data_IF_868489427209
#
_entry.id   IF_868489427209
#
_cell.length_a   1.000
_cell.length_b   1.000
_cell.length_c   1.000
_cell.angle_alpha   90.00
_cell.angle_beta   90.00
_cell.angle_gamma   90.00
#
_symmetry.space_group_name_H-M   'P 1'
#
loop_
_entity.id
_entity.type
_entity.pdbx_description
1 polymer ?
#
# COMPACT_ATOMS: atom_id res chain seq x y z
N UNK A 1 -10.78 -8.18 14.72
CA UNK A 1 -9.79 -9.15 14.08
C UNK A 1 -9.05 -8.68 12.56
N UNK A 2 -9.33 -7.96 11.79
CA UNK A 2 -8.72 -6.89 11.31
C UNK A 2 -7.83 -5.82 11.67
N UNK A 3 -8.42 -5.41 12.85
CA UNK A 3 -7.47 -4.23 13.38
C UNK A 3 -6.60 -4.66 14.14
N UNK A 4 -6.27 -5.85 14.50
CA UNK A 4 -5.45 -6.54 15.41
C UNK A 4 -3.91 -6.35 14.27
N UNK A 5 -4.33 -6.54 12.96
CA UNK A 5 -2.55 -6.46 12.21
C UNK A 5 -2.28 -5.53 12.03
N UNK A 6 -2.57 -3.91 12.51
CA UNK A 6 -1.73 -3.02 12.55
C UNK A 6 -1.86 -2.19 13.27
N UNK A 7 -2.07 -2.97 14.34
CA UNK A 7 -1.57 -2.13 15.77
C UNK A 7 -0.52 -2.61 16.41
N UNK A 8 -0.15 -4.19 17.06
CA UNK A 8 0.94 -4.88 17.28
C UNK A 8 2.10 -5.23 16.19
N UNK A 9 2.00 -5.43 14.80
CA UNK A 9 3.06 -5.53 14.62
C UNK A 9 4.76 -4.82 13.98
N UNK A 10 4.33 -3.78 13.97
CA UNK A 10 5.51 -2.62 13.19
C UNK A 10 6.65 -2.60 14.12
N UNK A 11 6.07 -2.97 15.93
CA UNK A 11 7.17 -2.50 16.67
C UNK A 11 8.27 -3.50 16.70
N UNK A 12 8.02 -4.85 16.03
CA UNK A 12 8.83 -6.23 15.78
C UNK A 12 9.69 -5.84 14.25
N UNK A 13 9.04 -4.97 13.42
CA UNK A 13 9.68 -4.77 12.39
C UNK A 13 10.91 -4.37 12.04
N UNK A 14 11.98 -4.89 11.41
CA UNK A 14 13.66 -4.46 11.62
C UNK A 14 13.57 -3.39 10.73
N UNK A 15 13.02 -2.91 10.22
CA UNK A 15 13.12 -1.86 9.48
C UNK A 15 12.64 -0.05 10.17
N UNK A 16 11.05 -0.89 11.47
CA UNK A 16 10.83 0.35 12.10
C UNK A 16 12.01 0.36 13.29
N UNK A 17 12.55 -0.42 13.65
CA UNK A 17 13.75 -0.63 14.77
C UNK A 17 15.02 0.28 14.17
N UNK A 18 15.23 0.14 13.12
CA UNK A 18 16.65 0.73 12.76
C UNK A 18 16.37 1.95 12.46
N UNK A 19 14.69 2.68 12.32
CA UNK A 19 14.44 3.97 12.04
C UNK A 19 14.17 4.50 13.37
N UNK A 20 13.94 4.24 14.47
CA UNK A 20 13.27 4.83 15.44
C UNK A 20 15.32 4.93 15.98
N UNK A 21 15.43 4.14 16.30
CA UNK A 21 17.23 4.29 16.66
C UNK A 21 18.09 5.53 15.89
N UNK A 22 17.44 6.27 14.92
CA UNK A 22 17.90 6.90 14.17
C UNK A 22 17.74 8.66 15.08
N UNK A 23 18.53 9.86 15.39
CA UNK A 23 17.93 10.89 15.73
C UNK A 23 17.42 11.85 14.68
N UNK A 24 17.16 11.75 13.63
CA UNK A 24 16.64 12.38 12.84
C UNK A 24 15.35 11.82 12.65
N UNK A 25 14.66 10.64 13.49
CA UNK A 25 13.24 10.02 13.63
C UNK A 25 12.35 10.58 14.75
N UNK A 26 12.48 11.75 15.41
CA UNK A 26 11.88 11.83 16.65
C UNK A 26 10.71 12.11 16.54
N UNK A 27 9.84 12.58 15.33
CA UNK A 27 8.53 12.38 14.54
C UNK A 27 7.81 10.95 14.24
N UNK A 28 8.96 10.11 14.07
CA UNK A 28 8.33 8.59 14.16
C UNK A 28 7.83 8.12 15.42
N UNK A 29 9.02 8.43 16.58
CA UNK A 29 9.00 7.89 17.69
C UNK A 29 7.93 7.98 18.34
N UNK A 30 8.03 9.63 18.56
CA UNK A 30 6.12 10.26 19.32
C UNK A 30 5.17 9.26 18.67
N UNK A 31 5.07 9.50 17.05
CA UNK A 31 3.82 9.25 16.13
C UNK A 31 3.74 7.56 17.01
N UNK A 32 4.83 6.89 17.04
CA UNK A 32 4.38 5.32 17.70
C UNK A 32 3.58 5.89 19.09
N UNK A 33 4.39 6.07 19.91
CA UNK A 33 3.72 6.36 21.28
C UNK A 33 2.06 6.82 21.00
N UNK A 34 1.94 7.56 20.36
CA UNK A 34 0.26 8.15 20.19
C UNK A 34 -0.25 7.10 19.58
N UNK A 35 0.37 6.35 18.97
CA UNK A 35 -0.84 5.24 18.09
C UNK A 35 -0.72 4.12 19.72
N UNK A 36 0.28 3.72 20.08
CA UNK A 36 0.03 3.07 21.22
C UNK A 36 -1.25 3.25 22.21
N UNK A 37 -1.03 4.70 22.88
CA UNK A 37 -2.07 5.46 23.53
C UNK A 37 -3.01 5.00 22.88
N UNK A 38 -3.52 5.63 22.08
CA UNK A 38 -4.73 5.23 21.28
C UNK A 38 -5.47 3.71 21.04
N UNK A 39 -4.42 3.07 20.83
CA UNK A 39 -4.48 1.53 20.68
C UNK A 39 -4.96 0.80 22.22
N UNK A 40 -4.56 1.97 23.61
CA UNK A 40 -4.75 0.87 24.69
C UNK A 40 -6.32 1.92 25.20
N UNK A 41 -6.81 2.90 24.70
CA UNK A 41 -8.10 2.91 25.15
C UNK A 41 -9.65 2.85 24.70
N UNK A 42 -10.04 2.01 25.81
CA UNK A 42 -11.73 1.62 25.16
C UNK A 42 -12.39 2.97 24.76
N UNK A 43 -12.17 3.90 25.12
CA UNK A 43 -13.38 4.87 24.64
C UNK A 43 -13.05 5.17 23.00
N UNK A 44 -11.74 5.32 22.53
CA UNK A 44 -11.77 5.07 21.43
C UNK A 44 -11.76 4.16 20.41
N UNK A 45 -11.57 3.12 21.03
CA UNK A 45 -12.12 1.97 20.26
C UNK A 45 -13.64 1.92 20.19
N UNK A 46 -14.10 2.03 21.26
CA UNK A 46 -15.73 2.67 21.16
C UNK A 46 -16.27 3.51 20.29
N UNK A 47 -15.57 4.83 19.86
CA UNK A 47 -15.73 5.46 18.89
C UNK A 47 -15.47 4.86 17.37
N UNK A 48 -14.38 4.65 17.12
CA UNK A 48 -14.37 3.46 15.37
C UNK A 48 -14.68 2.71 15.31
N UNK A 49 -15.74 1.97 16.66
CA UNK A 49 -16.66 0.99 16.30
C UNK A 49 -17.53 1.13 15.40
N UNK A 50 -18.05 2.55 16.33
CA UNK A 50 -19.54 3.60 15.87
C UNK A 50 -19.23 4.01 14.66
N UNK A 51 -18.55 4.41 13.77
CA UNK A 51 -17.75 4.86 12.35
C UNK A 51 -17.86 3.87 11.66
N UNK A 52 -17.27 2.87 12.09
CA UNK A 52 -17.48 1.60 11.17
C UNK A 52 -18.98 1.23 10.82
N UNK A 53 -19.76 1.09 12.03
CA UNK A 53 -21.14 0.32 12.45
C UNK A 53 -21.87 1.42 11.03
N UNK A 54 -21.48 3.35 11.12
CA UNK A 54 -22.08 3.65 10.20
C UNK A 54 -21.75 4.06 8.56
N UNK A 55 -20.71 2.86 8.61
CA UNK A 55 -20.36 3.61 6.95
C UNK A 55 -20.89 1.98 6.85
N UNK A 56 -22.09 1.23 7.41
CA UNK A 56 -22.83 0.09 6.51
C UNK A 56 -24.20 0.30 6.40
N UNK A 57 -24.50 1.38 6.84
CA UNK A 57 -25.94 2.00 6.44
C UNK A 57 -25.88 2.87 5.47
N UNK A 58 -26.31 2.51 4.05
CA UNK A 58 -25.90 3.12 2.79
C UNK A 58 -26.73 3.76 2.09
N UNK A 59 -26.66 5.11 2.21
CA UNK A 59 -27.26 5.56 0.55
C UNK A 59 -26.32 7.13 0.86
N UNK A 60 -26.51 7.98 1.93
CA UNK A 60 -26.33 9.29 2.15
C UNK A 60 -24.84 9.08 2.25
N UNK A 61 -24.03 8.06 2.75
CA UNK A 61 -22.42 8.23 3.25
C UNK A 61 -21.60 7.94 1.89
N UNK A 62 -22.27 7.39 1.07
CA UNK A 62 -21.35 7.40 -0.25
C UNK A 62 -20.91 8.56 -0.82
N UNK A 63 -21.80 9.69 -0.86
CA UNK A 63 -21.51 10.85 -1.71
C UNK A 63 -21.14 11.74 -0.53
N UNK A 64 -21.10 11.62 0.00
CA UNK A 64 -20.18 12.61 1.14
C UNK A 64 -18.85 12.22 1.08
N UNK A 65 -18.59 10.89 1.16
CA UNK A 65 -17.11 10.03 0.90
C UNK A 65 -16.66 10.55 -0.30
N UNK A 66 -16.86 10.33 -1.25
CA UNK A 66 -17.05 10.60 -2.42
C UNK A 66 -16.55 12.00 -2.73
N UNK A 67 -17.12 13.38 -2.24
CA UNK A 67 -16.82 14.61 -2.08
C UNK A 67 -15.46 14.52 -0.93
N UNK A 68 -15.58 14.14 -0.06
CA UNK A 68 -14.76 14.21 0.85
C UNK A 68 -12.98 13.55 0.08
N UNK A 69 -13.25 12.68 -0.76
CA UNK A 69 -12.13 11.25 -1.21
C UNK A 69 -11.48 12.78 -2.60
N UNK A 70 -12.78 13.55 -3.29
CA UNK A 70 -12.52 14.21 -4.53
C UNK A 70 -11.91 15.30 -3.65
N UNK A 71 -12.15 16.05 -2.81
CA UNK A 71 -11.54 17.06 -1.99
C UNK A 71 -9.89 16.80 -1.37
N UNK A 72 -9.47 15.32 -1.12
CA UNK A 72 -8.53 15.09 -0.20
C UNK A 72 -8.01 14.65 -1.67
N UNK A 73 -7.83 13.98 -2.92
CA UNK A 73 -6.92 14.47 -4.30
C UNK A 73 -6.44 15.84 -4.56
N UNK A 74 -7.52 16.58 -4.48
CA UNK A 74 -7.37 18.19 -4.78
C UNK A 74 -6.09 18.23 -3.81
N UNK A 75 -6.36 18.64 -2.38
CA UNK A 75 -5.60 18.75 -1.80
C UNK A 75 -3.85 17.91 -1.63
N UNK A 76 -4.30 17.01 -1.71
CA UNK A 76 -2.54 16.28 -2.27
C UNK A 76 -2.14 16.79 -3.26
N UNK A 77 -2.97 16.81 -4.88
CA UNK A 77 -2.72 17.64 -5.77
C UNK A 77 -1.59 18.86 -5.79
N UNK A 78 -2.32 19.51 -4.89
CA UNK A 78 -1.24 20.94 -4.37
C UNK A 78 -0.18 20.68 -3.54
N UNK A 79 0.11 19.57 -3.08
CA UNK A 79 1.32 19.46 -2.44
C UNK A 79 2.17 18.83 -3.21
N UNK A 80 1.97 17.45 -3.99
CA UNK A 80 2.55 17.00 -5.11
C UNK A 80 1.87 17.11 -6.66
N UNK A 81 2.52 17.52 -7.67
CA UNK A 81 1.88 17.85 -8.84
C UNK A 81 1.37 16.03 -9.43
N UNK A 82 0.08 15.46 -9.44
CA UNK A 82 -0.60 14.37 -10.01
C UNK A 82 -0.72 14.64 -11.42
N UNK A 83 0.04 14.09 -12.58
CA UNK A 83 0.03 14.46 -13.64
C UNK A 83 -1.39 14.35 -14.10
N UNK A 84 -2.10 15.16 -15.04
CA UNK A 84 -3.93 15.47 -15.57
C UNK A 84 -3.47 14.02 -17.34
N UNK A 85 -4.12 13.15 -17.40
CA UNK A 85 -4.28 12.69 -18.35
C UNK A 85 -5.05 11.50 -18.50
N UNK A 86 -5.99 11.52 -20.10
CA UNK A 86 -6.91 11.02 -20.57
C UNK A 86 -6.60 9.34 -20.69
N UNK A 87 -5.08 9.04 -20.80
CA UNK A 87 -4.69 7.83 -20.70
C UNK A 87 -4.13 7.33 -19.26
N UNK A 88 -5.08 7.20 -17.94
CA UNK A 88 -4.95 6.50 -17.09
C UNK A 88 -6.08 5.05 -16.93
N UNK A 89 -5.55 4.60 -15.85
CA UNK A 89 -5.94 3.30 -15.44
C UNK A 89 -6.21 3.33 -13.97
N UNK A 90 -7.36 3.04 -13.40
CA UNK A 90 -7.63 3.26 -12.31
C UNK A 90 -7.99 1.91 -10.65
N UNK A 91 -7.24 1.09 -10.36
CA UNK A 91 -7.25 -0.24 -9.82
C UNK A 91 -8.35 -0.33 -8.79
N UNK A 92 -8.63 0.83 -8.26
CA UNK A 92 -9.21 0.98 -7.22
C UNK A 92 -10.90 0.85 -7.53
N UNK A 93 -11.48 1.30 -8.34
CA UNK A 93 -12.76 1.73 -8.68
C UNK A 93 -12.91 0.34 -10.61
N UNK A 94 -12.09 -0.02 -11.11
CA UNK A 94 -12.38 -0.94 -12.00
C UNK A 94 -12.49 -2.40 -11.02
N UNK A 95 -11.97 -2.80 -9.82
CA UNK A 95 -11.78 -3.32 -9.09
C UNK A 95 -12.62 -5.17 -9.25
N UNK A 96 -13.60 -4.35 -9.66
CA UNK A 96 -15.05 -4.81 -9.55
C UNK A 96 -14.95 -5.94 -11.23
N UNK A 97 -14.45 -5.10 -12.29
CA UNK A 97 -13.97 -6.37 -13.11
C UNK A 97 -13.17 -7.08 -13.09
N UNK A 98 -12.03 -6.35 -12.65
CA UNK A 98 -10.50 -6.84 -12.38
C UNK A 98 -10.87 -8.29 -10.78
N UNK A 99 -11.44 -7.53 -10.03
CA UNK A 99 -11.98 -8.96 -9.02
C UNK A 99 -12.66 -9.80 -9.60
N UNK A 100 -13.63 -9.64 -10.83
CA UNK A 100 -14.30 -10.27 -12.06
C UNK A 100 -13.06 -11.51 -12.37
N UNK A 101 -12.23 -10.59 -13.01
CA UNK A 101 -11.05 -11.37 -13.58
C UNK A 101 -10.29 -12.35 -12.84
N UNK A 102 -9.74 -11.89 -11.47
CA UNK A 102 -9.45 -12.95 -10.70
C UNK A 102 -10.43 -13.55 -10.05
N UNK A 103 -11.43 -13.70 -10.25
CA UNK A 103 -12.28 -14.74 -9.80
C UNK A 103 -12.93 -15.35 -11.05
N UNK A 104 -13.29 -15.30 -12.21
CA UNK A 104 -12.98 -15.84 -13.04
C UNK A 104 -11.92 -16.95 -13.07
N UNK A 105 -10.19 -16.24 -13.07
CA UNK A 105 -9.40 -17.01 -12.31
C UNK A 105 -9.99 -18.10 -11.36
N UNK A 106 -10.10 -17.46 -10.27
CA UNK A 106 -10.45 -18.59 -8.79
C UNK A 106 -11.63 -19.39 -8.60
N UNK A 107 -12.88 -19.19 -9.80
CA UNK A 107 -13.97 -19.98 -9.71
C UNK A 107 -13.54 -21.39 -10.63
N UNK A 108 -12.68 -21.13 -11.54
CA UNK A 108 -12.04 -22.52 -12.23
C UNK A 108 -10.65 -22.61 -10.84
N UNK A 109 -10.74 -23.96 -9.99
CA UNK A 109 -9.44 -24.58 -9.86
C UNK A 109 -8.24 -24.06 -11.36
N UNK A 110 -7.56 -23.02 -10.84
CA UNK A 110 -6.35 -22.32 -11.47
C UNK A 110 -5.66 -23.75 -11.52
N UNK A 111 -5.22 -24.67 -12.30
CA UNK A 111 -4.51 -25.47 -12.50
C UNK A 111 -2.74 -24.78 -11.99
N UNK A 112 -2.16 -24.97 -11.12
CA UNK A 112 -0.98 -24.86 -10.52
C UNK A 112 -0.09 -24.39 -12.17
N UNK A 113 0.50 -23.53 -12.76
CA UNK A 113 0.62 -23.74 -14.20
C UNK A 113 1.98 -25.13 -14.07
N UNK A 114 1.93 -25.43 -14.85
CA UNK A 114 2.34 -26.81 -15.10
C UNK A 114 3.83 -26.71 -15.33
N UNK A 115 4.29 -25.66 -16.26
CA UNK A 115 5.42 -25.43 -16.93
C UNK A 115 6.10 -23.43 -17.14
N UNK A 116 5.40 -22.53 -16.78
CA UNK A 116 5.76 -21.50 -16.73
C UNK A 116 4.85 -19.82 -16.29
N UNK A 117 4.87 -19.31 -15.60
CA UNK A 117 4.60 -17.91 -15.46
C UNK A 117 3.78 -16.86 -16.43
N UNK A 118 3.98 -17.99 -17.81
CA UNK A 118 3.34 -16.98 -18.79
C UNK A 118 2.17 -17.90 -19.38
N UNK A 119 1.15 -18.95 -18.85
CA UNK A 119 0.63 -19.21 -19.74
C UNK A 119 -1.06 -18.46 -18.75
N UNK A 120 -0.55 -17.35 -18.11
CA UNK A 120 -2.39 -16.04 -18.03
C UNK A 120 -2.97 -15.75 -19.01
N UNK A 121 -4.18 -15.65 -19.01
CA UNK A 121 -4.77 -15.08 -19.52
C UNK A 121 -4.47 -13.49 -19.97
N UNK A 122 -5.09 -13.16 -21.18
CA UNK A 122 -4.05 -11.32 -21.69
C UNK A 122 -4.83 -10.53 -20.25
N UNK A 123 -4.40 -10.07 -19.83
CA UNK A 123 -4.57 -9.11 -18.64
C UNK A 123 -5.75 -7.83 -19.58
N UNK A 124 -6.91 -7.45 -19.25
CA UNK A 124 -7.86 -7.11 -20.16
C UNK A 124 -7.90 -5.31 -20.22
N UNK A 125 -6.39 -4.93 -20.55
CA UNK A 125 -5.78 -3.62 -21.00
C UNK A 125 -4.51 -4.44 -21.93
N UNK A 126 -4.33 -2.90 -22.83
CA UNK A 126 -3.07 -3.40 -23.72
C UNK A 126 -1.84 -2.92 -22.64
N UNK A 127 -0.96 -3.88 -22.70
CA UNK A 127 0.12 -3.50 -21.54
C UNK A 127 0.94 -2.54 -22.56
N UNK A 128 1.51 -1.46 -21.56
CA UNK A 128 2.83 -0.42 -21.67
C UNK A 128 1.63 0.59 -22.24
N UNK A 129 0.44 1.04 -22.20
CA UNK A 129 -0.63 2.02 -22.57
C UNK A 129 -0.89 3.10 -21.86
N UNK A 130 -0.59 3.06 -20.67
CA UNK A 130 -1.19 4.20 -19.61
C UNK A 130 -0.45 5.20 -18.88
N UNK A 131 -0.05 6.56 -18.98
CA UNK A 131 0.46 6.68 -18.90
C UNK A 131 0.37 7.77 -17.55
N UNK A 132 -0.59 7.13 -16.41
CA UNK A 132 -1.29 6.99 -15.23
C UNK A 132 -1.88 5.74 -15.07
N UNK A 133 -0.86 5.27 -13.72
CA UNK A 133 -1.78 4.37 -13.09
C UNK A 133 -2.51 4.75 -11.73
N UNK A 134 -3.43 4.32 -11.10
CA UNK A 134 -3.77 5.03 -9.91
C UNK A 134 -4.24 3.47 -9.42
N UNK A 135 -3.25 3.00 -7.95
CA UNK A 135 -3.94 1.31 -7.16
C UNK A 135 -4.02 1.71 -5.69
N UNK A 136 -5.26 2.17 -5.75
CA UNK A 136 -6.34 2.60 -4.79
C UNK A 136 -7.36 1.65 -4.61
N UNK A 137 -6.65 0.19 -4.82
CA UNK A 137 -7.62 -0.90 -4.63
C UNK A 137 -7.96 -0.50 -2.76
N UNK A 138 -8.89 -1.45 -2.28
CA UNK A 138 -9.60 -1.21 -1.16
C UNK A 138 -9.40 -2.77 -0.44
N UNK A 139 -9.33 -3.17 0.74
CA UNK A 139 -9.65 -4.62 0.83
C UNK A 139 -11.04 -4.53 1.53
N UNK A 140 -11.98 -5.53 0.65
CA UNK A 140 -13.12 -5.55 0.91
C UNK A 140 -13.41 -6.82 1.85
N UNK A 141 -14.28 -6.86 3.03
CA UNK A 141 -14.70 -7.80 4.13
C UNK A 141 -15.40 -8.81 3.16
N UNK A 142 -14.69 -10.14 2.97
CA UNK A 142 -14.92 -11.80 2.64
C UNK A 142 -14.29 -12.45 3.29
N UNK A 143 -15.83 -13.51 3.62
CA UNK A 143 -15.03 -14.64 3.92
C UNK A 143 -14.10 -15.39 3.59
N UNK A 144 -13.69 -15.03 1.88
CA UNK A 144 -12.16 -15.80 1.77
C UNK A 144 -11.08 -14.94 2.33
N UNK A 145 -11.42 -13.73 2.19
CA UNK A 145 -10.48 -12.83 2.70
C UNK A 145 -9.88 -13.59 4.32
N UNK A 146 -10.71 -13.54 5.08
CA UNK A 146 -10.62 -14.08 6.71
C UNK A 146 -9.78 -15.39 6.50
N UNK A 147 -9.65 -16.13 5.55
CA UNK A 147 -8.95 -17.52 6.00
C UNK A 147 -7.43 -17.56 5.18
N UNK A 148 -7.66 -16.40 4.74
CA UNK A 148 -6.82 -15.49 3.87
C UNK A 148 -6.15 -14.24 4.48
N UNK A 149 -5.09 -14.47 5.59
CA UNK A 149 -4.70 -13.05 6.29
C UNK A 149 -3.35 -12.53 5.37
N UNK A 150 -2.86 -12.99 4.33
CA UNK A 150 -2.08 -12.34 3.48
C UNK A 150 -2.68 -11.94 2.22
N UNK A 151 -3.96 -11.74 2.29
CA UNK A 151 -4.81 -11.01 0.77
C UNK A 151 -4.78 -9.53 1.21
N UNK A 152 -4.02 -9.27 1.85
CA UNK A 152 -3.91 -7.75 2.41
C UNK A 152 -2.43 -7.56 1.30
N UNK A 153 -1.48 -7.90 1.41
CA UNK A 153 0.25 -8.18 1.13
C UNK A 153 -0.15 -8.78 -0.35
N UNK A 154 -0.94 -9.60 -0.84
CA UNK A 154 -1.49 -10.12 -2.65
C UNK A 154 -1.89 -8.85 -3.16
N UNK A 155 -2.55 -8.28 -2.55
CA UNK A 155 -3.96 -7.01 -3.25
C UNK A 155 -2.36 -5.66 -3.60
N UNK A 156 -1.58 -5.33 -2.86
CA UNK A 156 -0.66 -4.63 -2.84
C UNK A 156 0.56 -4.95 -3.91
N UNK A 157 0.96 -6.46 -3.85
CA UNK A 157 1.74 -7.15 -4.84
C UNK A 157 1.26 -7.10 -5.98
N UNK A 158 0.06 -7.38 -5.93
CA UNK A 158 -1.25 -7.73 -7.39
C UNK A 158 -1.25 -6.59 -8.16
N UNK A 159 -1.77 -4.89 -7.56
CA UNK A 159 -1.60 -3.97 -8.04
C UNK A 159 -0.65 -3.37 -8.58
N UNK A 160 0.82 -3.68 -7.95
CA UNK A 160 2.01 -3.35 -8.85
C UNK A 160 2.08 -3.85 -9.65
N UNK A 161 2.76 -4.72 -9.57
CA UNK A 161 2.46 -6.26 -10.44
C UNK A 161 1.54 -5.20 -11.89
N UNK A 162 0.36 -5.32 -11.85
CA UNK A 162 -0.48 -4.85 -12.69
C UNK A 162 -0.02 -3.61 -13.16
N UNK A 163 0.22 -2.58 -12.29
CA UNK A 163 0.66 -0.82 -12.82
C UNK A 163 2.02 -0.90 -13.47
N UNK A 164 3.24 -2.08 -13.04
CA UNK A 164 4.34 -2.47 -14.01
C UNK A 164 3.72 -2.79 -15.44
N UNK A 165 3.01 -3.61 -15.41
CA UNK A 165 2.63 -4.37 -16.94
C UNK A 165 2.03 -2.90 -17.90
N UNK A 166 1.46 -2.27 -17.05
CA UNK A 166 0.41 -1.21 -17.64
C UNK A 166 0.94 -0.34 -18.33
N UNK A 167 2.05 0.40 -17.21
CA UNK A 167 2.50 1.79 -17.45
C UNK A 167 3.57 1.76 -18.54
N UNK A 168 2.93 3.16 -19.45
CA UNK A 168 3.73 3.57 -20.70
C UNK A 168 5.37 3.91 -20.13
N UNK A 169 5.90 4.00 -21.03
CA UNK A 169 7.16 4.12 -21.02
C UNK A 169 7.34 5.55 -20.62
N UNK A 170 8.22 6.28 -19.61
CA UNK A 170 7.41 7.45 -18.71
C UNK A 170 6.86 7.76 -18.06
N UNK A 171 5.52 7.16 -18.03
CA UNK A 171 4.25 6.80 -17.15
C UNK A 171 4.54 7.20 -15.94
N UNK A 172 3.53 6.72 -15.19
CA UNK A 172 3.86 7.02 -13.82
C UNK A 172 2.44 6.25 -13.18
N UNK A 173 3.58 5.72 -11.12
CA UNK A 173 2.46 5.11 -10.55
C UNK A 173 2.04 6.27 -9.61
N UNK A 174 0.61 5.77 -9.41
CA UNK A 174 0.02 6.21 -8.01
C UNK A 174 -0.54 5.10 -7.15
N UNK A 175 0.58 5.13 -6.00
CA UNK A 175 -0.47 3.72 -5.06
C UNK A 175 -0.36 4.14 -3.74
N UNK A 176 -1.50 3.88 -3.58
CA UNK A 176 -2.02 3.10 -1.63
C UNK A 176 -0.95 2.27 -1.54
N UNK A 177 -0.19 2.79 -0.13
CA UNK A 177 0.17 2.25 0.74
C UNK A 177 -0.08 2.31 2.73
N UNK A 178 0.14 1.44 2.99
CA UNK A 178 0.03 1.91 4.59
C UNK A 178 1.74 1.54 5.30
N UNK A 179 1.61 2.57 6.52
CA UNK A 179 2.90 2.55 7.72
C UNK A 179 4.74 2.80 6.66
N UNK A 180 4.95 4.23 6.44
CA UNK A 180 6.04 4.02 5.67
C UNK A 180 7.44 3.15 6.34
N UNK A 181 7.20 3.35 8.00
CA UNK A 181 7.98 2.36 8.75
C UNK A 181 8.04 0.48 8.83
N UNK A 182 7.12 0.16 7.64
CA UNK A 182 7.07 -1.35 7.53
C UNK A 182 7.67 -1.60 6.73
N UNK A 183 8.37 -2.73 6.41
CA UNK A 183 9.00 -3.51 6.26
C UNK A 183 9.51 -3.37 4.72
N UNK A 184 8.38 -4.14 4.19
CA UNK A 184 7.62 -4.34 2.83
C UNK A 184 7.54 -3.09 2.30
N UNK A 185 6.43 -1.71 2.98
CA UNK A 185 6.58 -0.72 2.46
C UNK A 185 8.05 -0.14 1.88
N UNK A 186 9.06 -0.19 3.08
CA UNK A 186 10.13 0.74 2.71
C UNK A 186 10.97 0.01 1.39
N UNK A 187 11.10 -1.70 1.76
CA UNK A 187 11.24 -2.08 0.41
C UNK A 187 10.62 -2.14 -0.92
N UNK A 188 9.58 -1.74 -0.77
CA UNK A 188 8.27 -0.70 -2.22
C UNK A 188 9.17 -0.30 -2.29
N UNK A 189 9.33 1.40 -1.58
CA UNK A 189 9.48 2.35 -1.37
C UNK A 189 10.63 2.58 -2.17
N UNK A 190 11.80 1.90 -2.08
CA UNK A 190 13.46 1.77 -2.19
C UNK A 190 13.01 1.22 -3.34
N UNK A 191 12.79 0.34 -4.25
CA UNK A 191 12.11 -0.27 -5.20
C UNK A 191 11.01 0.28 -6.39
N UNK A 192 10.94 1.10 -6.13
CA UNK A 192 10.16 2.56 -6.60
C UNK A 192 11.14 3.60 -7.22
N UNK A 193 12.22 3.90 -5.87
CA UNK A 193 13.14 5.27 -6.58
C UNK A 193 14.44 4.39 -6.99
N UNK A 194 14.49 2.85 -7.73
CA UNK A 194 15.44 2.56 -8.72
C UNK A 194 14.88 2.29 -9.41
N UNK A 195 13.36 2.47 -10.00
CA UNK A 195 13.41 2.54 -11.00
C UNK A 195 12.22 3.64 -12.00
N UNK A 196 12.41 4.90 -11.09
CA UNK A 196 11.43 6.14 -11.48
C UNK A 196 12.46 7.18 -11.07
N UNK A 197 12.19 8.94 -12.09
CA UNK A 197 12.97 9.71 -12.36
C UNK A 197 13.20 10.11 -10.99
N UNK A 198 12.17 10.10 -10.25
CA UNK A 198 11.29 11.21 -9.14
C UNK A 198 10.29 9.97 -8.35
N UNK A 199 10.34 9.99 -7.22
CA UNK A 199 9.36 9.28 -5.77
C UNK A 199 8.97 10.21 -4.72
N UNK A 200 7.97 10.22 -4.76
CA UNK A 200 7.12 11.34 -3.35
C UNK A 200 6.07 10.63 -3.00
N UNK A 201 5.97 10.83 -1.90
CA UNK A 201 5.04 10.98 -0.58
C UNK A 201 3.92 11.50 -0.92
N UNK A 202 2.67 11.32 -0.64
CA UNK A 202 1.62 12.58 -0.25
C UNK A 202 0.47 11.63 0.36
N UNK A 203 -0.07 12.64 1.18
CA UNK A 203 -1.09 12.72 1.99
C UNK A 203 -1.94 13.65 1.89
N UNK A 204 -3.61 13.56 2.72
CA UNK A 204 -4.08 14.59 3.18
C UNK A 204 -4.11 15.04 4.34
N UNK A 205 -3.90 16.22 4.46
CA UNK A 205 -4.19 16.67 6.17
C UNK A 205 -5.73 16.89 6.73
N UNK A 206 -6.59 16.80 5.33
CA UNK A 206 -8.23 16.79 5.87
C UNK A 206 -9.07 15.61 5.73
N UNK A 207 -8.66 14.67 5.17
CA UNK A 207 -9.40 13.69 5.23
C UNK A 207 -8.45 12.18 5.44
N UNK A 208 -9.11 11.49 6.51
CA UNK A 208 -8.49 9.78 7.28
C UNK A 208 -6.62 10.80 7.15
N UNK A 209 -6.39 11.88 7.83
CA UNK A 209 -5.06 12.39 8.27
C UNK A 209 -4.56 11.48 9.05
N UNK A 210 -5.61 11.08 10.54
CA UNK A 210 -5.23 9.90 11.52
C UNK A 210 -4.85 8.43 11.10
N UNK A 211 -5.42 8.13 9.99
CA UNK A 211 -5.00 6.86 9.40
C UNK A 211 -3.41 6.58 8.57
N UNK A 212 -2.90 5.23 9.12
CA UNK A 212 -1.98 5.15 8.38
C UNK A 212 -1.56 4.80 7.27
N UNK A 213 -2.34 4.91 6.05
CA UNK A 213 -2.05 4.81 4.70
C UNK A 213 -1.66 6.26 4.20
N UNK A 214 -1.37 6.23 2.82
CA UNK A 214 -0.49 7.36 2.44
C UNK A 214 -0.38 7.00 1.21
N UNK A 215 -0.35 8.14 -0.24
CA UNK A 215 0.23 7.55 -1.85
C UNK A 215 1.72 7.54 -1.96
N UNK A 216 1.89 7.23 -3.01
CA UNK A 216 3.20 7.34 -3.57
C UNK A 216 3.10 7.49 -4.72
N UNK A 217 3.80 8.25 -5.00
CA UNK A 217 3.72 8.94 -6.78
C UNK A 217 5.39 8.45 -7.42
N UNK A 218 5.31 7.57 -7.64
CA UNK A 218 6.77 7.24 -8.68
C UNK A 218 6.48 7.76 -10.36
N UNK A 219 7.33 8.60 -10.55
CA UNK A 219 7.29 9.47 -11.51
C UNK A 219 8.31 9.00 -13.04
N UNK A 220 8.02 8.96 -13.85
CA UNK A 220 8.66 8.44 -15.38
C UNK A 220 9.66 6.90 -15.00
N UNK A 221 8.53 6.52 -15.00
CA UNK A 221 9.14 4.81 -14.81
C UNK A 221 10.12 4.48 -16.18
N UNK A 222 11.17 3.99 -15.86
CA UNK A 222 12.07 3.12 -16.71
C UNK A 222 11.77 1.96 -16.62
N UNK A 223 11.20 1.55 -17.79
CA UNK A 223 10.61 0.29 -17.98
C UNK A 223 11.96 -0.78 -18.55
N UNK A 224 13.19 0.36 -19.19
CA UNK A 224 13.96 -0.21 -20.07
C UNK A 224 15.25 -0.97 -18.68
N UNK A 225 15.44 -0.65 -17.55
CA UNK A 225 16.15 -1.04 -16.57
C UNK A 225 16.40 -2.35 -15.85
N UNK A 226 17.31 -2.42 -15.78
CA UNK A 226 17.29 -4.34 -15.08
C UNK A 226 16.54 -3.94 -13.80
N UNK A 227 16.68 -2.82 -13.25
CA UNK A 227 15.84 -2.85 -12.04
C UNK A 227 14.18 -2.75 -12.16
N UNK A 228 14.19 -2.48 -13.17
CA UNK A 228 12.51 -3.12 -13.06
C UNK A 228 12.54 -3.87 -13.98
N UNK A 229 12.76 -4.31 -14.63
CA UNK A 229 12.72 -6.15 -15.06
C UNK A 229 13.22 -7.29 -13.71
N UNK A 230 13.97 -6.86 -12.87
CA UNK A 230 14.18 -7.68 -11.47
C UNK A 230 12.67 -7.92 -10.48
N UNK A 231 12.75 -6.32 -10.61
CA UNK A 231 11.21 -6.02 -9.39
C UNK A 231 9.70 -6.73 -10.48
N UNK A 232 9.76 -6.89 -11.19
CA UNK A 232 8.40 -7.57 -11.97
C UNK A 232 8.50 -8.82 -11.58
N UNK A 233 9.86 -9.40 -12.01
CA UNK A 233 10.39 -10.67 -11.52
C UNK A 233 10.07 -11.54 -10.28
N UNK A 234 10.35 -10.52 -9.33
CA UNK A 234 9.98 -10.66 -7.89
C UNK A 234 8.90 -10.92 -7.63
N UNK A 235 8.09 -9.62 -7.79
CA UNK A 235 6.55 -9.65 -7.52
C UNK A 235 5.54 -10.78 -8.11
N UNK A 236 6.07 -11.01 -9.38
CA UNK A 236 5.47 -12.19 -10.03
C UNK A 236 5.82 -13.26 -9.36
N UNK A 237 6.62 -13.76 -8.67
CA UNK A 237 7.65 -14.54 -7.71
C UNK A 237 6.76 -14.64 -6.30
N UNK A 238 6.76 -13.23 -6.32
CA UNK A 238 5.49 -13.31 -4.78
C UNK A 238 3.73 -13.52 -5.02
N UNK A 239 3.45 -12.98 -5.33
CA UNK A 239 2.30 -12.91 -6.05
C UNK A 239 1.73 -14.61 -6.80
N UNK A 240 2.72 -15.56 -6.86
CA UNK A 240 2.75 -16.96 -7.07
C UNK A 240 2.60 -17.52 -6.15
N UNK A 241 3.52 -17.70 -5.02
CA UNK A 241 3.75 -17.85 -3.64
C UNK A 241 2.26 -17.89 -3.14
N UNK A 242 1.56 -16.25 -2.79
CA UNK A 242 0.63 -15.81 -2.55
C UNK A 242 -0.71 -16.55 -2.83
N UNK A 243 -0.56 -17.06 -4.22
CA UNK A 243 -1.56 -17.54 -4.82
C UNK A 243 -1.58 -19.10 -4.99
N UNK A 244 -0.46 -19.83 -5.23
CA UNK A 244 -0.60 -20.65 -5.25
C UNK A 244 0.29 -22.15 -4.69
N UNK A 245 1.43 -21.25 -3.50
CA UNK A 245 1.84 -22.20 -3.19
C UNK A 245 1.23 -22.84 -1.42
N UNK A 246 1.79 -22.82 -0.85
CA UNK A 246 1.06 -23.49 0.77
C UNK A 246 0.42 -24.81 0.65
N UNK A 247 -0.81 -25.12 1.72
CA UNK A 247 -1.20 -26.39 1.76
C UNK A 247 -2.95 -26.74 0.01
N UNK A 248 -2.74 -27.41 -0.39
CA UNK A 248 -3.46 -27.38 -1.37
C UNK A 248 -3.70 -26.88 -2.34
N UNK A 249 -2.31 -25.86 -2.38
CA UNK A 249 -2.56 -24.77 -3.46
C UNK A 249 -3.31 -23.85 -3.23
N UNK A 250 -3.35 -23.17 -2.09
CA UNK A 250 -4.06 -22.31 -1.53
C UNK A 250 -3.58 -21.27 -1.49
N UNK A 251 -2.34 -20.93 -1.81
CA UNK A 251 -1.51 -19.88 -1.31
C UNK A 251 -0.86 -19.82 0.07
N UNK A 252 -0.08 -19.22 0.37
CA UNK A 252 0.70 -19.28 1.67
C UNK A 252 1.27 -17.50 1.78
N UNK A 253 0.95 -16.94 3.53
CA UNK A 253 2.12 -16.11 3.42
C UNK A 253 3.51 -15.94 2.80
N UNK A 254 3.91 -14.89 2.98
CA UNK A 254 5.45 -14.66 2.39
C UNK A 254 6.21 -14.56 3.66
N UNK A 255 7.27 -14.91 3.72
CA UNK A 255 8.46 -14.93 4.54
C UNK A 255 9.17 -13.63 4.93
N UNK A 256 10.14 -12.97 5.54
CA UNK A 256 11.24 -12.52 5.45
C UNK A 256 11.93 -12.36 4.32
N UNK A 257 12.41 -13.72 3.94
CA UNK A 257 13.54 -14.07 2.98
C UNK A 257 12.96 -13.69 1.57
N UNK A 258 11.50 -14.48 1.45
CA UNK A 258 10.39 -13.87 0.52
C UNK A 258 10.58 -12.12 -0.01
N UNK A 259 10.25 -11.11 1.24
CA UNK A 259 10.21 -9.54 1.15
C UNK A 259 11.62 -9.43 0.32
N UNK A 260 12.73 -10.03 0.51
CA UNK A 260 13.90 -9.65 0.18
C UNK A 260 14.44 -9.56 -1.10
N UNK A 261 13.17 -10.56 -1.95
CA UNK A 261 13.03 -10.09 -3.46
C UNK A 261 12.81 -9.29 -3.81
N UNK A 262 12.13 -8.08 -3.31
CA UNK A 262 11.87 -6.69 -3.81
C UNK A 262 13.27 -5.66 -3.33
N UNK A 263 13.65 -5.84 -2.57
CA UNK A 263 14.79 -4.67 -2.14
C UNK A 263 15.58 -5.60 -0.92
N UNK A 264 16.71 -6.11 -1.04
CA UNK A 264 17.50 -6.73 0.09
C UNK A 264 17.42 -5.99 1.75
N UNK A 265 17.86 -6.86 2.66
CA UNK A 265 18.28 -6.16 4.43
C UNK A 265 19.43 -5.14 4.05
N UNK A 266 20.57 -5.65 3.06
CA UNK A 266 21.60 -4.78 3.24
C UNK A 266 21.41 -3.56 2.88
N UNK A 267 20.56 -3.67 1.99
CA UNK A 267 19.85 -2.38 0.98
C UNK A 267 19.13 -1.30 1.75
N UNK A 268 17.89 -1.85 2.31
CA UNK A 268 17.03 -1.26 2.99
C UNK A 268 17.98 -0.42 4.53
N UNK A 269 18.49 -1.73 5.10
CA UNK A 269 19.17 -0.76 6.60
C UNK A 269 20.41 -0.34 6.51
N UNK A 270 20.75 0.09 4.71
CA UNK A 270 21.83 1.54 4.32
C UNK A 270 21.73 2.65 4.92
N UNK A 271 22.85 3.43 5.32
CA UNK A 271 22.56 4.69 5.54
C UNK A 271 21.79 5.39 4.30
N UNK A 272 21.98 5.30 3.09
CA UNK A 272 21.62 6.03 1.54
C UNK A 272 20.12 5.07 1.84
N UNK A 273 19.51 3.77 2.17
CA UNK A 273 18.54 3.55 2.20
C UNK A 273 17.50 4.05 3.09
N UNK A 274 18.31 4.30 4.61
CA UNK A 274 17.19 4.67 5.74
C UNK A 274 17.17 6.07 5.50
N UNK A 275 18.26 6.88 4.84
CA UNK A 275 17.76 8.46 4.90
C UNK A 275 16.95 8.24 3.45
N UNK A 276 17.18 7.76 2.53
CA UNK A 276 15.73 8.15 1.52
C UNK A 276 14.32 7.43 2.02
N UNK A 277 13.90 6.62 3.47
CA UNK A 277 12.81 5.93 3.65
C UNK A 277 12.63 7.49 4.78
N UNK A 278 13.37 8.08 5.26
CA UNK A 278 13.28 8.88 6.59
C UNK A 278 12.90 10.50 5.20
N UNK A 279 13.62 10.65 4.09
CA UNK A 279 13.11 11.94 3.62
C UNK A 279 11.70 11.51 2.94
N UNK A 280 11.26 10.00 2.65
CA UNK A 280 9.80 10.19 2.09
C UNK A 280 8.30 9.80 3.33
N UNK A 281 9.83 9.54 4.40
CA UNK A 281 8.54 9.11 5.85
C UNK A 281 8.00 10.51 6.25
N UNK A 282 9.01 11.33 6.68
CA UNK A 282 8.69 12.66 7.49
C UNK A 282 7.83 13.37 6.99
N UNK A 283 7.34 13.03 5.93
CA UNK A 283 5.73 14.35 5.80
C UNK A 283 4.50 13.54 6.06
N UNK A 284 4.56 12.30 5.99
CA UNK A 284 3.42 11.22 6.37
C UNK A 284 3.74 11.06 7.63
N UNK A 285 4.54 11.01 8.84
CA UNK A 285 4.66 10.91 9.75
C UNK A 285 3.76 12.25 10.78
N UNK A 286 4.30 13.40 10.05
CA UNK A 286 3.98 14.77 10.30
C UNK A 286 2.87 14.76 10.53
N UNK A 287 1.95 14.45 9.43
CA UNK A 287 0.54 15.10 9.08
C UNK A 287 -0.30 13.80 9.75
N UNK A 288 0.18 12.75 10.09
CA UNK A 288 -0.47 11.85 10.58
C UNK A 288 -0.43 11.97 12.08
N UNK A 289 0.71 12.72 12.83
CA UNK A 289 1.10 12.72 14.10
C UNK A 289 0.40 14.03 14.76
N UNK A 290 0.28 15.10 13.83
CA UNK A 290 -0.65 16.12 14.29
C UNK A 290 -1.96 15.59 13.77
N UNK A 291 -2.51 14.86 13.39
CA UNK A 291 -4.24 14.40 13.54
C UNK A 291 -4.22 13.43 14.27
N UNK A 292 -3.23 12.88 14.63
CA UNK A 292 -4.14 12.08 16.33
C UNK A 292 -3.56 12.41 17.46
N UNK A 293 -2.47 13.66 17.54
CA UNK A 293 -2.40 14.45 18.88
C UNK A 293 -3.34 15.53 18.82
N UNK A 294 -4.01 16.03 18.20
CA UNK A 294 -5.30 16.70 17.67
C UNK A 294 -6.38 15.85 18.49
N UNK A 295 -6.65 14.39 17.85
CA UNK A 295 -7.89 13.91 18.03
C UNK A 295 -7.67 13.53 19.61
N UNK A 296 -6.57 12.96 20.24
CA UNK A 296 -6.36 11.93 21.23
C UNK A 296 -6.31 13.53 22.11
N UNK A 297 -5.62 14.55 22.10
CA UNK A 297 -6.13 15.47 23.33
C UNK A 297 -7.48 16.09 23.06
N UNK A 298 -8.38 16.42 22.46
CA UNK A 298 -9.60 16.58 22.41
C UNK A 298 -10.44 15.73 23.21
N UNK A 299 -9.69 14.29 23.39
CA UNK A 299 -10.47 13.20 24.05
C UNK A 299 -9.81 12.72 25.65
N UNK A 300 -8.88 14.06 26.06
CA UNK A 300 -8.28 13.74 27.43
C UNK A 300 -7.54 12.15 27.19
N UNK A 301 -7.10 11.82 26.06
CA UNK A 301 -6.22 10.44 26.22
C UNK A 301 -4.57 11.13 26.67
N UNK A 302 -4.26 12.55 25.59
CA UNK A 302 -2.99 12.83 25.91
C UNK A 302 -3.02 14.49 26.57
#
# INVERSE_FOLDING_TARGET
MAATLDTFSWRSETLSRALVARSDCDTLTDLIVLRDQGSGSENIDNYFSKERQKAHDANNVERSFAFAFEKSMENMNRSVWIPRTYSFLDLGYDIIKFASFLRSLSLQIIPKPVNSLHDYPPLPFKLCSRDLIVCDAQWVLNPDNLNRPWNWTRLIVSQLLIALHAVSPHGNIFIRLSCVERTLTGRILLALCRISDLVRTVKSDRFQSMRSYFYVLAQRVNRQSSEFRNLVVALERLWYIMTFEGENGYGRDISAEDEELITTDEEILSEEGLSTIVQLGTPIWAIQYDALCYFLTNRGVV
#
